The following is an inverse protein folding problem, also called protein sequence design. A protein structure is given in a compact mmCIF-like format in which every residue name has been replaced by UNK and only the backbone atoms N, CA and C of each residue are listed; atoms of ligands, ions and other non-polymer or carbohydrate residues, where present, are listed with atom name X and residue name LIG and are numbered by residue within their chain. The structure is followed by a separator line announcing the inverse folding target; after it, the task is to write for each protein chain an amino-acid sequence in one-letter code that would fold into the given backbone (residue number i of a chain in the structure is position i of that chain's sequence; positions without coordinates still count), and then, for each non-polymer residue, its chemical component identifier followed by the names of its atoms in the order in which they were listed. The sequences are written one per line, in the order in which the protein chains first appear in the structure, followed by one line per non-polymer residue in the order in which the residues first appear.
data_IF_639291655181
#
_entry.id   IF_639291655181
#
_cell.length_a   1.000
_cell.length_b   1.000
_cell.length_c   1.000
_cell.angle_alpha   90.00
_cell.angle_beta   90.00
_cell.angle_gamma   90.00
#
_symmetry.space_group_name_H-M   'P 1'
#
loop_
_entity.id
_entity.type
_entity.pdbx_description
1 polymer ?
#
# COMPACT_ATOMS: atom_id res chain seq x y z
N UNK A 1 1.36 12.86 -10.67
CA UNK A 1 1.48 11.33 -11.11
C UNK A 1 2.90 10.85 -11.57
N UNK A 2 3.50 11.96 -11.88
CA UNK A 2 5.02 11.65 -12.76
C UNK A 2 5.67 11.33 -11.82
N UNK A 3 5.80 11.44 -10.26
CA UNK A 3 6.95 10.12 -9.47
C UNK A 3 6.22 8.84 -9.70
N UNK A 4 5.25 8.62 -10.03
CA UNK A 4 4.47 6.99 -10.25
C UNK A 4 5.05 6.38 -11.75
N UNK A 5 5.22 7.34 -12.36
CA UNK A 5 5.69 7.04 -13.69
C UNK A 5 7.14 6.99 -14.10
N UNK A 6 7.92 7.73 -13.50
CA UNK A 6 9.21 7.27 -12.73
C UNK A 6 9.75 6.67 -12.41
N UNK A 7 8.82 5.99 -11.34
CA UNK A 7 8.85 4.47 -10.42
C UNK A 7 8.61 3.16 -11.24
N UNK A 8 7.59 3.64 -12.28
CA UNK A 8 7.40 2.34 -13.20
C UNK A 8 8.72 2.28 -14.04
N UNK A 9 8.95 3.47 -14.75
CA UNK A 9 9.95 3.44 -15.62
C UNK A 9 11.30 2.99 -15.18
N UNK A 10 11.45 3.26 -13.99
CA UNK A 10 12.53 2.66 -13.09
C UNK A 10 12.56 0.61 -12.88
N UNK A 11 11.48 0.46 -12.83
CA UNK A 11 10.95 -1.32 -12.38
C UNK A 11 9.75 -1.53 -13.29
N UNK A 12 10.27 -1.97 -13.86
CA UNK A 12 8.73 -2.19 -15.27
C UNK A 12 8.27 -3.23 -15.26
N UNK A 13 9.05 -4.38 -14.38
CA UNK A 13 8.66 -5.30 -13.69
C UNK A 13 7.77 -5.45 -12.62
N UNK A 14 7.54 -4.23 -11.46
CA UNK A 14 6.90 -4.25 -10.62
C UNK A 14 5.26 -4.51 -10.43
N UNK A 15 4.83 -4.86 -9.60
CA UNK A 15 3.79 -5.08 -9.68
C UNK A 15 2.72 -3.78 -9.64
N UNK A 16 3.36 -2.32 -9.13
CA UNK A 16 3.39 -1.11 -9.41
C UNK A 16 3.18 -0.45 -10.92
N UNK A 17 4.25 -0.91 -11.55
CA UNK A 17 3.97 -0.76 -13.27
C UNK A 17 3.11 -1.37 -13.80
N UNK A 18 2.59 -2.75 -13.51
CA UNK A 18 1.39 -3.33 -14.43
C UNK A 18 0.27 -3.35 -13.73
N UNK A 19 -0.10 -2.62 -12.71
CA UNK A 19 -1.43 -2.64 -11.98
C UNK A 19 -1.62 -1.44 -11.36
N UNK A 20 -0.56 -0.04 -11.41
CA UNK A 20 -0.50 1.29 -11.13
C UNK A 20 -1.38 1.33 -10.38
N UNK A 21 -1.22 1.18 -9.25
CA UNK A 21 -2.21 1.08 -7.96
C UNK A 21 -3.05 2.91 -7.45
N UNK A 22 -3.86 2.90 -7.13
CA UNK A 22 -4.37 4.46 -6.56
C UNK A 22 -3.48 4.84 -5.68
N UNK A 23 -3.11 6.27 -5.49
CA UNK A 23 -2.26 6.95 -4.84
C UNK A 23 -3.14 8.14 -3.92
N UNK A 24 -2.78 7.94 -2.74
CA UNK A 24 -3.26 9.14 -2.31
C UNK A 24 -2.79 9.53 -0.83
N UNK A 25 -2.65 10.68 -0.52
CA UNK A 25 -1.80 11.64 0.47
C UNK A 25 -3.17 11.32 1.87
N UNK A 26 -2.82 11.22 3.00
CA UNK A 26 -3.35 11.32 3.91
C UNK A 26 -2.50 11.53 5.28
N UNK A 27 -2.45 12.66 5.64
CA UNK A 27 -1.60 12.63 7.17
C UNK A 27 -0.47 12.45 6.85
N UNK A 28 0.24 13.02 5.70
CA UNK A 28 1.77 12.88 5.18
C UNK A 28 1.89 11.56 4.98
N UNK A 29 1.34 10.67 4.76
CA UNK A 29 1.62 9.60 4.36
C UNK A 29 0.94 9.18 2.86
N UNK A 30 1.96 8.56 2.01
CA UNK A 30 1.10 8.23 0.65
C UNK A 30 0.76 7.01 0.75
N UNK A 31 -0.52 6.58 0.28
CA UNK A 31 -0.83 4.99 -0.04
C UNK A 31 -1.06 5.11 -1.14
N UNK A 32 -0.24 3.40 -1.54
CA UNK A 32 -0.73 2.73 -3.14
C UNK A 32 -1.59 1.55 -2.46
N UNK A 33 -3.07 2.01 -3.07
CA UNK A 33 -4.42 0.99 -3.05
C UNK A 33 -4.44 0.39 -4.50
N UNK A 34 -4.90 -0.94 -4.40
CA UNK A 34 -4.81 -1.44 -5.25
C UNK A 34 -6.38 -2.21 -4.46
N UNK A 35 -7.76 -2.49 -5.32
CA UNK A 35 -8.60 -2.95 -4.55
C UNK A 35 -9.73 -2.13 -4.35
N UNK A 36 -11.49 -2.55 -4.21
CA UNK A 36 -12.28 -1.83 -3.72
C UNK A 36 -12.01 -0.92 -2.30
N UNK A 37 -11.09 -1.34 -1.41
CA UNK A 37 -10.91 -0.75 0.08
C UNK A 37 -9.56 -1.35 0.52
N UNK A 38 -9.46 -0.17 1.42
CA UNK A 38 -8.07 -0.45 2.27
C UNK A 38 -8.50 -1.97 2.87
N UNK A 39 -9.18 -2.16 3.31
CA UNK A 39 -9.41 -3.48 3.87
C UNK A 39 -10.04 -5.11 3.05
N UNK A 40 -10.32 -4.93 1.97
CA UNK A 40 -10.37 -5.46 0.88
C UNK A 40 -9.16 -6.19 0.13
N UNK A 41 -8.51 -4.65 -0.53
CA UNK A 41 -7.53 -4.39 -1.07
C UNK A 41 -5.82 -4.52 -0.87
N UNK A 42 -4.89 -4.05 -1.14
CA UNK A 42 -3.57 -4.78 -1.24
C UNK A 42 -2.93 -3.10 -1.14
N UNK A 43 -2.48 -2.87 0.18
CA UNK A 43 -1.80 -1.56 0.72
C UNK A 43 -0.49 -1.13 0.87
N UNK A 44 0.24 -0.51 0.07
CA UNK A 44 1.80 0.24 0.41
C UNK A 44 1.30 1.55 1.10
N UNK A 45 2.00 1.75 2.70
CA UNK A 45 1.95 2.86 2.96
C UNK A 45 3.41 3.55 3.36
N UNK A 46 3.64 4.64 3.22
CA UNK A 46 5.21 5.08 2.80
C UNK A 46 5.30 6.77 2.99
N UNK A 47 6.60 7.36 3.81
CA UNK A 47 6.50 8.80 3.86
C UNK A 47 6.63 9.88 2.34
N UNK A 48 7.38 8.52 1.16
CA UNK A 48 7.07 9.36 0.06
C UNK A 48 6.20 7.95 -0.91
N UNK A 49 6.24 8.91 -2.06
CA UNK A 49 5.35 7.94 -3.31
C UNK A 49 6.21 6.45 -3.48
N UNK A 50 7.99 7.08 -3.88
CA UNK A 50 8.36 5.52 -3.79
C UNK A 50 8.09 4.18 -2.96
N UNK A 51 8.37 4.59 -1.39
CA UNK A 51 8.23 3.86 -0.50
C UNK A 51 7.04 3.16 -0.30
N UNK A 52 6.02 3.90 -0.66
CA UNK A 52 4.78 3.58 -0.64
C UNK A 52 4.30 2.06 -2.31
N UNK A 53 4.99 2.88 -3.03
CA UNK A 53 4.89 1.73 -4.07
C UNK A 53 5.62 0.72 -3.68
N UNK A 54 7.01 0.86 -3.12
CA UNK A 54 7.89 -0.39 -2.94
C UNK A 54 6.72 -0.95 -1.91
N UNK A 55 6.47 -0.98 -0.59
CA UNK A 55 5.56 -1.60 0.19
C UNK A 55 4.35 -2.51 -0.40
N UNK A 56 3.60 -1.49 -1.47
CA UNK A 56 2.66 -2.46 -2.09
C UNK A 56 3.13 -3.32 -2.71
N UNK A 57 4.55 -3.10 -3.88
CA UNK A 57 4.64 -4.15 -4.45
C UNK A 57 5.49 -5.33 -3.49
N UNK A 58 6.13 -5.30 -2.46
CA UNK A 58 6.39 -6.12 -1.29
C UNK A 58 5.12 -6.99 -0.80
N UNK A 59 3.86 -5.98 -0.49
CA UNK A 59 2.77 -6.94 -0.27
C UNK A 59 2.21 -7.82 -1.37
N UNK A 60 2.67 -7.15 -2.43
CA UNK A 60 1.42 -7.71 -3.59
C UNK A 60 2.53 -8.94 -4.06
N UNK A 61 3.09 -9.26 -3.71
CA UNK A 61 4.20 -10.21 -3.78
C UNK A 61 4.13 -11.39 -2.94
N UNK A 62 3.75 -10.82 -1.74
CA UNK A 62 3.70 -11.57 -0.09
C UNK A 62 2.35 -11.86 -0.36
N UNK A 63 0.89 -11.42 -0.82
CA UNK A 63 -0.10 -12.18 -0.94
C UNK A 63 -0.89 -13.41 -2.17
N UNK A 64 0.67 -13.27 -2.75
CA UNK A 64 0.27 -14.87 -4.27
C UNK A 64 0.91 -15.64 -2.91
N UNK A 65 1.84 -15.86 -2.07
CA UNK A 65 1.01 -17.23 -1.05
C UNK A 65 -0.06 -17.08 -0.29
N UNK A 66 -0.63 -18.39 0.18
CA UNK A 66 -1.28 -18.31 0.90
C UNK A 66 -1.49 -17.31 1.98
N UNK A 67 -3.07 -16.84 2.49
CA UNK A 67 -2.93 -15.46 3.56
C UNK A 67 -2.29 -16.30 5.20
N UNK A 68 -1.14 -16.49 5.65
CA UNK A 68 -0.83 -16.48 6.93
C UNK A 68 -0.71 -15.10 7.71
N UNK A 69 -2.00 -14.44 8.10
CA UNK A 69 -1.87 -13.47 9.60
C UNK A 69 -1.60 -11.86 8.88
N UNK A 70 -2.34 -11.83 7.62
CA UNK A 70 -2.45 -9.87 7.33
C UNK A 70 -3.22 -9.62 8.80
N UNK A 71 -3.96 -10.06 10.12
CA UNK A 71 -4.23 -9.71 10.83
C UNK A 71 -3.26 -8.57 12.09
N UNK A 72 -2.44 -8.12 11.84
CA UNK A 72 -1.76 -7.77 13.02
C UNK A 72 -1.23 -5.91 12.93
N UNK A 73 -2.15 -5.54 12.05
CA UNK A 73 -2.42 -4.14 12.66
C UNK A 73 -4.10 -3.89 12.70
N UNK A 74 -4.56 -4.37 13.46
CA UNK A 74 -5.64 -3.77 14.46
C UNK A 74 -5.11 -3.04 15.66
N UNK A 75 -3.62 -2.40 16.08
CA UNK A 75 -3.85 -1.39 16.60
C UNK A 75 -3.43 0.09 16.53
N UNK A 76 -4.51 0.49 15.82
CA UNK A 76 -5.20 1.75 15.72
C UNK A 76 -6.10 2.08 16.63
N UNK A 77 -6.88 1.04 17.14
CA UNK A 77 -7.89 1.53 18.11
C UNK A 77 -7.50 0.83 19.42
N UNK A 78 -6.66 1.71 20.13
CA UNK A 78 -6.72 2.00 21.69
C UNK A 78 -6.96 3.53 22.09
N UNK A 79 -8.29 3.78 21.99
CA UNK A 79 -8.29 4.81 23.05
C UNK A 79 -9.80 5.68 23.09
N UNK A 80 -11.11 4.91 22.72
CA UNK A 80 -12.34 5.60 23.02
C UNK A 80 -12.96 4.69 23.74
N UNK A 81 -12.48 4.30 24.66
CA UNK A 81 -13.36 4.61 26.21
C UNK A 81 -13.50 4.83 26.88
N UNK A 82 -15.26 5.59 26.59
CA UNK A 82 -16.33 5.74 27.50
C UNK A 82 -15.57 6.26 29.18
N UNK A 83 -15.91 7.05 29.91
CA UNK A 83 -16.01 7.22 31.03
C UNK A 83 -17.12 8.87 31.22
#
# INVERSE_FOLDING_TARGET
MERMDLYCAAHPGSPSAARRPQLFLRSHLWIALLGPSVEEGIVGIGATVEAALRAFDAQYLAGLRPPVEALRRGLYNSRLTRA
#
